data_IF_487078036809
#
_entry.id   IF_487078036809
#
_cell.length_a   1.000
_cell.length_b   1.000
_cell.length_c   1.000
_cell.angle_alpha   90.00
_cell.angle_beta   90.00
_cell.angle_gamma   90.00
#
_symmetry.space_group_name_H-M   'P 1'
#
loop_
_entity.id
_entity.type
_entity.pdbx_description
1 polymer ?
#
# COMPACT_ATOMS: atom_id res chain seq x y z
N UNK A 1 45.35 -1.60 10.91
CA UNK A 1 44.85 -2.96 9.63
C UNK A 1 43.61 -3.01 9.34
N UNK A 2 43.20 -2.22 8.18
CA UNK A 2 42.04 -1.70 7.61
C UNK A 2 41.96 -2.85 6.67
N UNK A 3 40.58 -3.87 6.94
CA UNK A 3 39.93 -5.06 5.92
C UNK A 3 39.26 -3.92 4.93
N UNK A 4 39.61 -4.03 3.82
CA UNK A 4 38.72 -3.62 2.71
C UNK A 4 37.72 -4.59 2.24
N UNK A 5 36.93 -4.76 2.38
CA UNK A 5 35.61 -5.64 1.79
C UNK A 5 35.24 -5.28 0.46
N UNK A 6 35.69 -5.93 -0.65
CA UNK A 6 35.06 -5.36 -2.24
C UNK A 6 33.86 -4.96 -2.47
N UNK A 7 33.22 -3.83 -2.33
CA UNK A 7 32.38 -3.47 -3.39
C UNK A 7 32.38 -4.41 -5.01
N UNK A 8 31.27 -5.25 -4.74
CA UNK A 8 30.42 -6.01 -5.96
C UNK A 8 30.02 -4.87 -6.55
N UNK A 9 30.24 -4.35 -7.64
CA UNK A 9 29.84 -3.68 -8.84
C UNK A 9 28.32 -4.78 -8.89
N UNK A 10 27.41 -4.19 -9.10
CA UNK A 10 26.37 -4.40 -9.76
C UNK A 10 26.27 -4.33 -11.28
N UNK A 11 25.88 -5.33 -11.59
CA UNK A 11 25.88 -5.67 -13.61
C UNK A 11 25.18 -4.45 -13.73
N UNK A 12 25.86 -3.99 -15.34
CA UNK A 12 24.97 -3.09 -16.62
C UNK A 12 24.13 -2.65 -16.80
N UNK A 13 22.96 -4.10 -16.41
CA UNK A 13 21.70 -3.86 -16.47
C UNK A 13 20.82 -3.19 -15.27
N UNK A 14 21.66 -3.09 -14.29
CA UNK A 14 20.64 -1.96 -12.99
C UNK A 14 21.00 -0.88 -12.97
N UNK A 15 22.31 -0.10 -13.73
CA UNK A 15 22.02 1.41 -14.30
C UNK A 15 21.68 1.72 -14.67
N UNK A 16 20.92 1.25 -15.63
CA UNK A 16 19.77 1.50 -16.86
C UNK A 16 18.55 1.88 -15.82
N UNK A 17 18.01 1.43 -14.79
CA UNK A 17 17.30 1.97 -14.03
C UNK A 17 16.93 3.70 -13.44
N UNK A 18 18.42 3.96 -13.34
CA UNK A 18 18.38 5.18 -12.43
C UNK A 18 18.98 6.43 -13.56
N UNK A 19 18.27 6.16 -14.64
CA UNK A 19 19.16 7.17 -15.81
C UNK A 19 17.83 8.14 -15.95
N UNK A 20 16.62 8.21 -15.89
CA UNK A 20 15.72 9.19 -15.05
C UNK A 20 15.02 8.66 -14.29
N UNK A 21 14.72 8.93 -12.90
CA UNK A 21 13.27 8.32 -11.65
C UNK A 21 12.44 8.64 -12.12
N UNK A 22 12.00 7.75 -12.18
CA UNK A 22 10.38 7.44 -11.97
C UNK A 22 9.49 8.54 -11.05
N UNK A 23 8.51 9.44 -11.74
CA UNK A 23 7.45 10.37 -11.04
C UNK A 23 7.01 9.91 -9.98
N UNK A 24 7.09 10.32 -9.10
CA UNK A 24 7.13 10.09 -7.16
C UNK A 24 5.48 10.12 -7.33
N UNK A 25 4.64 8.91 -7.38
CA UNK A 25 3.29 9.01 -6.71
C UNK A 25 3.11 9.18 -5.74
N UNK A 26 3.34 7.86 -4.74
CA UNK A 26 3.46 8.00 -3.43
C UNK A 26 4.52 8.20 -2.67
N UNK A 27 4.32 9.22 -1.07
CA UNK A 27 5.70 8.89 -0.49
C UNK A 27 5.14 8.45 0.94
N UNK A 28 5.46 7.42 1.67
CA UNK A 28 4.78 7.34 2.95
C UNK A 28 6.07 6.86 3.93
N UNK A 29 5.45 8.19 4.95
CA UNK A 29 6.66 8.56 5.80
C UNK A 29 6.63 7.49 7.19
N UNK A 30 7.38 7.28 7.82
CA UNK A 30 7.96 6.52 9.01
C UNK A 30 7.00 6.68 10.57
N UNK A 31 7.29 6.10 11.31
CA UNK A 31 6.75 6.47 12.95
C UNK A 31 8.48 6.44 13.75
N UNK A 32 8.04 7.39 14.44
CA UNK A 32 9.40 7.69 15.74
C UNK A 32 7.81 7.20 17.31
N UNK A 33 8.75 6.96 18.22
CA UNK A 33 8.13 6.37 19.51
C UNK A 33 7.17 5.34 19.32
N UNK A 34 6.10 5.19 19.04
CA UNK A 34 5.14 4.03 19.20
C UNK A 34 4.85 3.47 17.76
N UNK A 35 6.05 2.45 17.57
CA UNK A 35 5.86 1.63 16.02
C UNK A 35 4.32 1.34 15.56
N UNK A 36 4.09 1.05 14.73
CA UNK A 36 2.96 1.17 14.20
C UNK A 36 2.72 -0.62 13.55
N UNK A 37 2.49 -1.40 14.93
CA UNK A 37 2.49 -3.02 14.31
C UNK A 37 1.58 -3.30 14.58
N UNK A 38 1.22 -4.49 14.05
CA UNK A 38 0.35 -5.39 13.95
C UNK A 38 -0.23 -5.76 15.90
N UNK A 39 -1.37 -6.24 16.15
CA UNK A 39 -2.13 -5.83 17.55
C UNK A 39 -1.34 -7.26 18.27
N UNK A 40 -0.87 -8.43 17.07
CA UNK A 40 -0.17 -9.66 17.66
C UNK A 40 1.27 -9.12 18.32
N UNK A 41 2.10 -8.56 17.21
CA UNK A 41 3.43 -7.63 17.54
C UNK A 41 3.16 -6.70 18.97
N UNK A 42 2.49 -5.66 18.88
CA UNK A 42 2.25 -4.65 19.99
C UNK A 42 2.23 -5.76 21.22
N UNK A 43 1.29 -6.96 21.29
CA UNK A 43 1.04 -7.62 22.96
C UNK A 43 2.30 -8.14 22.96
N UNK A 44 3.12 -8.96 22.58
CA UNK A 44 5.24 -9.21 22.86
C UNK A 44 5.91 -8.51 22.84
N UNK A 45 5.74 -7.01 22.35
CA UNK A 45 6.62 -6.14 22.67
C UNK A 45 5.93 -4.88 22.83
N UNK A 46 5.49 -4.70 24.28
CA UNK A 46 4.07 -3.65 24.60
C UNK A 46 4.92 -2.08 24.95
N UNK A 47 6.52 -1.91 25.22
CA UNK A 47 7.36 -1.30 25.50
C UNK A 47 8.88 -1.03 24.85
N UNK A 48 8.47 -1.60 23.40
CA UNK A 48 9.08 -1.24 22.07
C UNK A 48 8.77 0.30 21.72
N UNK A 49 9.70 1.16 21.72
CA UNK A 49 9.60 2.43 20.92
C UNK A 49 10.63 2.12 20.02
N UNK A 50 10.69 2.94 18.53
CA UNK A 50 11.15 3.58 17.83
C UNK A 50 12.06 4.64 17.92
N UNK A 51 13.29 4.76 18.12
CA UNK A 51 13.62 5.77 18.71
C UNK A 51 14.93 6.17 17.77
N UNK A 52 14.82 4.93 16.07
CA UNK A 52 15.97 5.39 15.58
C UNK A 52 15.57 6.28 14.10
N UNK A 53 15.98 7.55 13.95
CA UNK A 53 15.53 8.37 13.02
C UNK A 53 16.85 7.90 12.04
N UNK A 54 16.45 7.30 10.86
CA UNK A 54 17.28 7.23 9.66
C UNK A 54 16.88 8.38 8.66
N UNK A 55 18.35 8.80 8.30
CA UNK A 55 17.80 10.53 7.00
C UNK A 55 17.87 9.53 5.38
N UNK A 56 16.92 9.02 5.10
CA UNK A 56 16.76 8.24 3.70
C UNK A 56 15.39 8.22 3.42
N UNK A 57 15.38 8.33 2.18
CA UNK A 57 14.37 7.83 1.28
C UNK A 57 14.37 7.04 0.51
N UNK A 58 13.63 5.45 0.67
CA UNK A 58 14.26 4.82 -0.54
C UNK A 58 12.96 4.37 -1.66
N UNK A 59 13.21 4.24 -2.49
CA UNK A 59 11.93 3.53 -3.25
C UNK A 59 12.00 2.08 -3.06
N UNK A 60 10.24 1.96 -2.81
CA UNK A 60 9.99 0.99 -3.26
C UNK A 60 9.76 -0.06 -3.95
N UNK A 61 10.93 -1.57 -4.49
CA UNK A 61 11.07 -2.31 -5.55
C UNK A 61 10.02 -2.30 -6.25
N UNK A 62 9.92 -2.52 -7.91
CA UNK A 62 8.99 -2.86 -8.08
C UNK A 62 8.85 -4.32 -8.15
N UNK A 63 7.01 -5.13 -7.98
CA UNK A 63 6.75 -6.26 -7.54
C UNK A 63 6.68 -6.50 -5.83
N UNK A 64 7.45 -5.34 -5.02
CA UNK A 64 7.64 -5.70 -3.85
C UNK A 64 6.23 -4.55 -2.83
N UNK A 65 5.27 -5.57 -2.28
CA UNK A 65 4.40 -5.12 -1.78
C UNK A 65 4.85 -4.39 -0.34
N UNK A 66 4.13 -2.90 0.47
CA UNK A 66 4.91 -2.96 1.69
C UNK A 66 3.28 -2.67 2.75
N UNK A 67 3.45 -2.61 4.24
CA UNK A 67 2.52 -2.20 4.87
C UNK A 67 2.63 -0.82 4.50
N UNK A 68 1.00 -0.14 4.03
CA UNK A 68 1.23 1.34 3.87
C UNK A 68 0.37 2.00 4.72
N UNK A 69 0.65 2.70 5.66
CA UNK A 69 -0.07 3.40 6.74
C UNK A 69 -1.08 4.55 6.22
N UNK A 70 -1.81 4.68 6.46
CA UNK A 70 -2.40 6.17 5.85
C UNK A 70 -2.69 7.14 6.70
N UNK A 71 -1.61 7.63 7.84
CA UNK A 71 -1.32 8.30 8.65
C UNK A 71 -0.36 9.48 8.59
N UNK A 72 0.44 8.52 7.60
CA UNK A 72 1.78 9.64 7.28
C UNK A 72 2.05 9.54 5.63
N UNK A 73 1.23 9.64 5.15
CA UNK A 73 0.96 9.66 3.75
C UNK A 73 1.05 10.87 2.88
N UNK A 74 1.70 10.90 1.65
CA UNK A 74 1.55 11.98 0.59
C UNK A 74 1.46 11.41 -0.90
N UNK A 75 0.33 11.93 -1.27
CA UNK A 75 0.40 11.40 -2.81
C UNK A 75 0.05 12.46 -3.66
N UNK A 76 0.26 11.86 -4.87
CA UNK A 76 0.41 12.86 -6.03
C UNK A 76 -1.62 12.81 -6.85
N UNK A 77 -2.32 13.29 -6.94
CA UNK A 77 -3.75 13.44 -6.88
C UNK A 77 -3.77 13.37 -8.63
N UNK A 78 -3.30 13.84 -8.77
CA UNK A 78 -2.99 13.70 -10.38
C UNK A 78 -2.39 12.19 -11.27
N UNK A 79 -1.08 11.71 -10.52
CA UNK A 79 -0.58 10.39 -10.89
C UNK A 79 -1.48 9.53 -10.26
N UNK A 80 -1.84 9.18 -9.34
CA UNK A 80 -2.78 8.00 -8.53
C UNK A 80 -3.66 7.98 -7.52
N UNK A 81 -4.31 9.59 -7.75
CA UNK A 81 -5.80 10.09 -7.17
C UNK A 81 -6.88 8.75 -7.02
N UNK A 82 -7.29 8.33 -8.48
CA UNK A 82 -8.38 7.75 -8.51
C UNK A 82 -8.27 6.17 -7.76
N UNK A 83 -6.74 5.31 -7.43
CA UNK A 83 -6.61 4.39 -6.69
C UNK A 83 -6.36 4.51 -5.29
N UNK A 84 -6.59 5.85 -4.57
CA UNK A 84 -7.16 5.92 -3.25
C UNK A 84 -7.73 5.77 -2.75
N UNK A 85 -8.32 4.57 -2.71
CA UNK A 85 -9.89 4.19 -1.85
C UNK A 85 -9.03 3.36 -0.90
N UNK A 86 -9.63 3.22 0.33
CA UNK A 86 -9.20 2.77 1.78
C UNK A 86 -10.48 1.28 1.71
N UNK A 87 -11.04 1.06 0.73
CA UNK A 87 -12.14 0.66 0.90
C UNK A 87 -13.30 0.48 1.81
N UNK A 88 -14.45 -0.54 1.39
CA UNK A 88 -15.53 -0.54 2.44
C UNK A 88 -14.99 -0.89 3.84
N UNK A 89 -14.72 0.29 4.67
CA UNK A 89 -14.68 0.71 5.91
C UNK A 89 -15.10 1.00 7.27
N UNK A 90 -14.48 0.65 8.79
CA UNK A 90 -16.38 1.28 9.16
C UNK A 90 -16.94 0.31 9.87
N UNK A 91 -18.20 0.84 10.97
CA UNK A 91 -18.41 -0.01 11.46
C UNK A 91 -19.02 -1.28 11.12
N UNK A 92 -18.88 -2.54 11.79
CA UNK A 92 -19.65 -3.57 10.49
C UNK A 92 -18.88 -4.47 9.64
N UNK A 93 -17.43 -3.44 9.11
CA UNK A 93 -17.11 -3.86 7.98
C UNK A 93 -15.56 -4.84 8.22
N UNK A 94 -15.57 -5.97 8.02
CA UNK A 94 -14.61 -6.84 8.40
C UNK A 94 -12.91 -6.55 7.84
N UNK A 95 -12.61 -5.68 7.15
CA UNK A 95 -11.45 -5.10 6.97
C UNK A 95 -11.09 -4.51 7.75
N UNK A 96 -11.10 -4.18 9.04
CA UNK A 96 -10.70 -3.18 10.25
C UNK A 96 -8.93 -3.40 10.15
N UNK A 97 -8.78 -2.29 10.14
CA UNK A 97 -7.27 -1.80 10.31
C UNK A 97 -6.29 -2.55 9.12
N UNK A 98 -6.95 -3.00 8.49
CA UNK A 98 -6.21 -3.35 7.05
C UNK A 98 -6.29 -2.50 6.27
N UNK A 99 -7.30 -1.42 5.69
CA UNK A 99 -7.96 -0.92 5.14
C UNK A 99 -6.63 0.14 4.07
N UNK A 100 -5.86 0.26 4.63
CA UNK A 100 -4.66 1.21 4.48
C UNK A 100 -3.47 0.37 3.73
N UNK A 101 -2.86 -1.10 4.28
CA UNK A 101 -2.72 -1.75 3.77
C UNK A 101 -3.01 -2.30 2.05
N UNK A 102 -4.54 -2.58 2.09
CA UNK A 102 -5.31 -2.76 1.13
C UNK A 102 -5.35 -1.37 0.18
N UNK A 103 -5.75 -0.31 0.30
CA UNK A 103 -4.94 1.09 -0.98
C UNK A 103 -3.80 0.75 -1.16
N UNK A 104 -3.15 0.50 0.16
CA UNK A 104 -1.64 0.42 -0.15
C UNK A 104 -0.77 -0.59 -1.65
N UNK A 105 -1.82 -1.67 -0.97
CA UNK A 105 -1.50 -2.58 -2.27
C UNK A 105 -2.04 -2.39 -3.93
N UNK A 106 -3.25 -2.26 -3.84
CA UNK A 106 -4.03 -1.62 -4.52
C UNK A 106 -2.86 -0.64 -5.56
N UNK A 107 -3.05 0.34 -4.94
CA UNK A 107 -1.97 1.64 -5.71
C UNK A 107 -0.69 0.71 -6.07
N UNK A 108 0.06 0.38 -5.41
CA UNK A 108 1.15 -0.42 -5.50
C UNK A 108 1.83 -0.73 -6.92
N UNK A 109 0.50 -1.86 -6.78
CA UNK A 109 0.08 -2.93 -8.30
C UNK A 109 -0.15 -1.44 -9.41
N UNK A 110 -0.93 -0.36 -9.25
CA UNK A 110 -0.78 -0.09 -10.06
C UNK A 110 0.38 0.46 -10.70
N UNK A 111 0.75 1.73 -9.69
CA UNK A 111 2.02 2.25 -10.02
C UNK A 111 3.27 1.19 -10.81
N UNK A 112 3.26 0.35 -10.29
CA UNK A 112 4.28 -0.68 -11.06
C UNK A 112 3.83 -0.98 -12.22
N UNK A 113 2.51 -1.15 -12.43
CA UNK A 113 2.11 -0.96 -14.03
C UNK A 113 2.23 0.89 -15.18
N UNK A 114 1.86 1.39 -14.30
CA UNK A 114 2.01 3.06 -14.80
C UNK A 114 3.22 3.52 -14.78
N UNK A 115 4.36 2.69 -14.19
CA UNK A 115 5.94 3.07 -14.05
C UNK A 115 6.28 4.36 -12.96
N UNK A 116 5.35 4.46 -12.45
CA UNK A 116 5.41 5.27 -11.08
C UNK A 116 6.11 4.66 -9.82
N UNK A 117 6.74 6.02 -9.44
CA UNK A 117 7.84 5.71 -8.11
C UNK A 117 6.96 6.17 -6.83
N UNK A 118 6.63 4.66 -6.10
CA UNK A 118 6.15 4.86 -4.42
C UNK A 118 7.54 4.81 -3.85
N UNK A 119 7.91 5.66 -2.37
CA UNK A 119 8.66 6.13 -1.74
C UNK A 119 8.42 5.68 -0.61
N UNK A 120 8.83 5.52 0.78
CA UNK A 120 9.51 4.78 1.96
C UNK A 120 10.56 5.90 2.91
N UNK A 121 10.50 6.13 3.85
CA UNK A 121 11.29 6.85 4.72
C UNK A 121 10.92 8.49 4.96
N UNK A 122 11.48 9.39 4.93
CA UNK A 122 10.88 10.70 5.37
C UNK A 122 9.72 10.56 4.57
N UNK A 123 8.84 11.73 5.57
CA UNK A 123 9.69 12.17 6.97
C UNK A 123 9.07 11.09 7.90
N UNK A 124 9.38 11.43 9.09
CA UNK A 124 9.05 10.60 10.48
C UNK A 124 8.21 11.69 11.09
N UNK A 125 6.68 11.00 11.78
CA UNK A 125 5.71 11.56 12.87
C UNK A 125 5.91 10.71 13.84
N UNK A 126 5.89 11.98 15.01
CA UNK A 126 5.97 11.15 16.61
C UNK A 126 4.36 10.85 16.81
N UNK A 127 4.56 9.43 17.22
CA UNK A 127 3.52 9.36 17.41
C UNK A 127 3.34 8.70 18.89
N UNK A 128 2.18 9.48 19.63
CA UNK A 128 1.66 9.24 21.00
C UNK A 128 0.81 8.31 21.43
N UNK A 129 0.00 7.61 20.31
CA UNK A 129 -1.37 6.54 21.02
C UNK A 129 -1.19 5.39 20.80
N UNK A 130 -0.89 4.83 21.78
CA UNK A 130 -1.12 3.26 21.70
C UNK A 130 -2.54 2.76 22.10
N UNK A 131 -3.09 2.00 21.01
CA UNK A 131 -4.76 1.95 21.28
C UNK A 131 -4.48 0.54 22.01
N UNK A 132 -5.55 0.08 22.14
CA UNK A 132 -6.00 -1.11 22.98
C UNK A 132 -5.62 -2.94 22.59
N UNK A 133 -4.48 -2.89 22.42
CA UNK A 133 -3.96 -4.10 21.57
C UNK A 133 -5.22 -5.14 21.25
N UNK A 134 -5.98 -5.61 22.74
CA UNK A 134 -6.92 -6.48 22.39
C UNK A 134 -8.09 -6.06 21.85
N UNK A 135 -8.41 -5.56 21.80
CA UNK A 135 -9.57 -4.07 20.63
C UNK A 135 -9.41 -4.42 19.23
N UNK A 136 -7.87 -4.46 19.24
CA UNK A 136 -7.03 -4.10 17.63
C UNK A 136 -7.20 -6.00 16.98
N UNK A 137 -6.74 -6.31 17.72
CA UNK A 137 -6.52 -7.91 17.33
C UNK A 137 -7.98 -8.15 16.56
N UNK A 138 -9.22 -8.14 17.45
CA UNK A 138 -10.38 -8.51 17.16
C UNK A 138 -10.96 -7.40 15.41
N UNK A 139 -10.41 -6.74 15.46
CA UNK A 139 -10.63 -5.72 14.43
C UNK A 139 -9.80 -6.23 13.22
N UNK A 140 -8.69 -6.71 13.29
CA UNK A 140 -7.18 -7.40 12.87
C UNK A 140 -7.57 -8.83 12.22
N UNK A 141 -8.41 -9.48 13.27
CA UNK A 141 -8.03 -10.75 13.28
C UNK A 141 -8.73 -11.66 11.25
N UNK A 142 -9.25 -10.63 10.96
CA UNK A 142 -9.84 -11.26 9.86
C UNK A 142 -8.63 -10.85 8.51
N UNK A 143 -8.22 -9.78 8.78
CA UNK A 143 -7.60 -9.38 8.12
C UNK A 143 -5.70 -10.32 7.95
N UNK A 144 -5.43 -10.07 9.31
CA UNK A 144 -4.19 -11.85 9.50
C UNK A 144 -4.50 -12.63 9.11
N UNK A 145 -5.92 -13.30 8.93
CA UNK A 145 -6.12 -14.44 8.29
C UNK A 145 -6.14 -14.20 6.63
N UNK A 146 -6.85 -14.05 6.03
CA UNK A 146 -6.89 -13.13 4.81
C UNK A 146 -5.23 -12.68 3.82
N UNK A 147 -4.19 -12.33 4.73
CA UNK A 147 -3.54 -11.91 4.04
C UNK A 147 -2.48 -13.06 3.66
N UNK A 148 -2.58 -14.39 4.18
CA UNK A 148 -2.53 -15.62 3.59
C UNK A 148 -2.58 -15.99 2.16
N UNK A 149 -3.70 -15.04 1.21
CA UNK A 149 -4.21 -15.29 0.04
C UNK A 149 -4.22 -13.91 -0.33
N UNK A 150 -4.51 -12.87 0.51
CA UNK A 150 -3.97 -11.24 -0.54
C UNK A 150 -2.61 -11.11 -1.12
N UNK A 151 -2.00 -11.23 0.12
CA UNK A 151 0.14 -10.80 -0.28
C UNK A 151 0.09 -11.73 -1.55
N UNK A 152 0.01 -13.40 -1.92
CA UNK A 152 0.03 -13.69 -2.85
C UNK A 152 -0.43 -12.95 -4.28
N UNK A 153 -2.10 -12.84 -3.96
CA UNK A 153 -2.78 -12.56 -5.15
C UNK A 153 -2.33 -11.26 -5.28
N UNK A 154 -1.76 -10.14 -4.52
CA UNK A 154 -1.11 -9.10 -5.35
C UNK A 154 -0.14 -8.79 -5.97
N UNK A 155 0.93 -9.45 -5.21
CA UNK A 155 1.97 -10.01 -5.79
C UNK A 155 2.03 -10.50 -7.15
N UNK A 156 1.19 -11.78 -7.56
CA UNK A 156 1.00 -12.03 -8.70
C UNK A 156 -0.06 -11.27 -10.26
N UNK A 157 -0.63 -10.48 -9.28
CA UNK A 157 -1.46 -9.25 -10.15
C UNK A 157 -0.88 -8.81 -11.31
N UNK A 158 -1.12 -8.97 -12.47
CA UNK A 158 -0.82 -8.42 -13.65
C UNK A 158 -2.08 -7.65 -14.50
N UNK A 159 -1.78 -6.63 -14.87
CA UNK A 159 -2.93 -5.79 -15.68
C UNK A 159 -2.47 -5.87 -16.54
N UNK A 160 -3.36 -5.91 -17.93
CA UNK A 160 -3.30 -5.66 -18.94
C UNK A 160 -2.32 -4.56 -19.64
N UNK A 161 -1.58 -4.83 -20.97
CA UNK A 161 -1.35 -3.20 -21.26
C UNK A 161 -2.17 -2.35 -21.84
N UNK A 162 -3.19 -2.83 -21.94
CA UNK A 162 -4.54 -1.89 -22.49
C UNK A 162 -4.55 -0.90 -21.45
N UNK A 163 -4.70 -0.66 -20.22
CA UNK A 163 -4.67 -0.40 -18.98
C UNK A 163 -3.83 0.57 -19.04
N UNK A 164 -4.22 1.69 -19.78
CA UNK A 164 -2.96 2.86 -19.65
C UNK A 164 -3.59 4.28 -18.87
N UNK A 165 -4.88 4.29 -18.21
CA UNK A 165 -5.01 4.89 -16.94
C UNK A 165 -5.34 4.43 -15.81
N UNK A 166 -5.08 4.59 -14.44
CA UNK A 166 -5.12 4.53 -13.09
C UNK A 166 -6.39 4.24 -13.28
N UNK A 167 -7.81 4.59 -13.66
CA UNK A 167 -9.24 4.23 -13.61
C UNK A 167 -9.37 3.43 -13.93
N UNK A 168 -8.75 2.68 -15.17
CA UNK A 168 -8.48 1.69 -16.29
C UNK A 168 -8.46 0.35 -15.38
N UNK A 169 -6.95 0.51 -14.81
CA UNK A 169 -6.12 0.05 -13.74
C UNK A 169 -6.78 -0.44 -12.40
N UNK A 170 -7.30 0.57 -12.02
CA UNK A 170 -8.58 0.23 -10.70
C UNK A 170 -9.63 -1.14 -10.87
N UNK A 171 -10.04 -0.32 -11.89
CA UNK A 171 -11.30 -1.29 -12.51
C UNK A 171 -11.11 -2.71 -13.23
N UNK A 172 -9.74 -2.77 -13.64
CA UNK A 172 -9.49 -4.14 -14.19
C UNK A 172 -9.02 -5.01 -12.53
N UNK A 173 -8.37 -4.50 -11.82
CA UNK A 173 -8.04 -5.05 -10.87
C UNK A 173 -9.21 -5.25 -9.62
N UNK A 174 -10.41 -4.32 -9.60
CA UNK A 174 -11.39 -4.85 -9.28
C UNK A 174 -12.26 -6.28 -9.59
N UNK A 175 -11.84 -6.17 -11.05
CA UNK A 175 -12.71 -7.84 -11.68
C UNK A 175 -11.88 -8.84 -11.13
N UNK A 176 -10.73 -8.34 -11.22
CA UNK A 176 -9.41 -9.39 -10.50
C UNK A 176 -10.22 -10.00 -8.93
N UNK A 177 -10.41 -9.40 -8.34
CA UNK A 177 -10.53 -8.98 -7.00
C UNK A 177 -11.86 -9.69 -6.76
N UNK A 178 -12.75 -9.48 -7.67
CA UNK A 178 -14.26 -10.52 -7.77
C UNK A 178 -14.07 -11.59 -7.81
N UNK A 179 -13.74 -11.45 -8.48
CA UNK A 179 -12.86 -13.26 -9.48
C UNK A 179 -12.02 -14.04 -8.45
N UNK A 180 -11.28 -13.43 -8.06
CA UNK A 180 -10.28 -14.20 -7.13
C UNK A 180 -10.81 -14.02 -5.59
N UNK A 181 -10.95 -13.17 -5.03
CA UNK A 181 -10.84 -13.06 -3.62
C UNK A 181 -12.31 -12.86 -3.37
N UNK A 182 -13.31 -13.07 -4.03
CA UNK A 182 -14.71 -13.16 -3.93
C UNK A 182 -14.83 -14.78 -3.68
N UNK A 183 -14.07 -15.89 -3.62
CA UNK A 183 -14.37 -17.07 -3.24
C UNK A 183 -13.51 -17.27 -1.80
N UNK A 184 -13.05 -15.89 -0.92
CA UNK A 184 -13.02 -15.88 0.41
C UNK A 184 -13.61 -15.25 0.94
N UNK A 185 -14.48 -14.62 1.01
CA UNK A 185 -15.46 -13.69 1.71
C UNK A 185 -15.97 -13.22 0.34
N UNK A 186 -17.52 -13.12 0.68
CA UNK A 186 -18.72 -11.77 0.19
C UNK A 186 -18.01 -10.85 0.02
N UNK A 187 -17.74 -10.38 1.20
CA UNK A 187 -16.91 -9.07 1.89
C UNK A 187 -16.38 -8.52 0.23
N UNK A 188 -15.26 -9.51 -0.35
CA UNK A 188 -14.38 -9.03 -1.82
C UNK A 188 -15.41 -8.53 -2.71
N UNK A 189 -16.78 -9.52 -2.85
CA UNK A 189 -17.58 -9.05 -4.27
C UNK A 189 -17.95 -7.89 -3.51
N UNK A 190 -18.41 -7.38 -3.03
CA UNK A 190 -18.92 -6.06 -2.50
C UNK A 190 -18.05 -4.66 -2.60
N UNK A 191 -17.01 -5.55 -2.17
CA UNK A 191 -15.63 -4.40 -2.38
C UNK A 191 -15.61 -4.15 -3.72
N UNK A 192 -15.54 -5.44 -4.70
CA UNK A 192 -15.51 -4.88 -5.92
C UNK A 192 -16.53 -4.03 -6.80
N UNK A 193 -17.48 -4.27 -6.40
CA UNK A 193 -18.23 -3.26 -7.10
C UNK A 193 -18.13 -2.05 -6.21
N UNK A 194 -17.87 -1.63 -5.15
CA UNK A 194 -17.66 -0.60 -4.50
C UNK A 194 -16.10 0.41 -5.13
N UNK A 195 -15.52 -0.44 -5.68
CA UNK A 195 -14.34 0.07 -6.06
C UNK A 195 -14.51 0.19 -7.21
N UNK A 196 -15.33 -0.03 -7.94
CA UNK A 196 -16.23 0.38 -9.47
C UNK A 196 -16.82 2.02 -9.20
N UNK A 197 -17.78 1.36 -8.24
CA UNK A 197 -18.87 2.80 -7.79
C UNK A 197 -17.22 3.89 -7.49
N UNK A 198 -16.56 3.89 -6.36
CA UNK A 198 -15.34 4.91 -6.35
C UNK A 198 -14.70 5.53 -7.79
N UNK A 199 -14.43 4.65 -8.82
CA UNK A 199 -14.13 5.40 -9.84
C UNK A 199 -15.27 6.28 -10.63
N UNK A 200 -16.35 5.54 -10.40
CA UNK A 200 -17.70 6.91 -10.86
C UNK A 200 -17.88 7.70 -10.71
N UNK A 201 -17.39 7.80 -9.03
CA UNK A 201 -17.87 8.94 -8.10
C UNK A 201 -16.47 9.85 -8.41
N UNK A 202 -15.53 9.64 -8.21
CA UNK A 202 -14.43 9.96 -9.21
C UNK A 202 -14.14 11.11 -9.91
N UNK A 203 -14.47 10.05 -11.01
CA UNK A 203 -14.93 10.70 -12.56
C UNK A 203 -15.83 12.03 -12.78
N UNK A 204 -17.04 11.72 -12.20
CA UNK A 204 -17.88 12.30 -12.10
C UNK A 204 -17.82 13.83 -11.19
N UNK A 205 -16.83 14.10 -10.15
CA UNK A 205 -16.38 14.73 -8.89
C UNK A 205 -15.08 15.78 -9.87
N UNK A 206 -14.64 14.68 -11.10
CA UNK A 206 -13.59 15.40 -11.49
C UNK A 206 -13.08 15.68 -12.72
N UNK A 207 -14.67 15.32 -13.49
CA UNK A 207 -15.48 15.81 -14.87
C UNK A 207 -15.04 17.52 -14.96
N UNK A 208 -13.86 17.67 -15.82
CA UNK A 208 -13.85 19.49 -15.91
C UNK A 208 -15.11 19.15 -17.03
N UNK A 209 -15.96 20.37 -15.85
CA UNK A 209 -17.30 20.98 -16.86
C UNK A 209 -16.92 21.08 -17.83
N UNK A 210 -18.01 20.09 -18.90
CA UNK A 210 -18.01 20.74 -20.34
C UNK A 210 -18.38 21.90 -20.62
#
# INVERSE_FOLDING_TARGET
>A
MILTEKVRTLSGDILSVFEKGAPTAVSHGLWLNIPDYDAPTQLVKPLERNTRYVDTVLTIPKGTLFPMCGMNLGFNRELIGPAMYFGLMGDGQPIGRYDDMWAGWCMKVICDHMGYGVKTGLPYIWHSKASNPFVNLKKEYKGIYWQEDLIPFFQSAVLPKECITVQQCYIELAKQVKEKLGKIDPYFIKLADAMVTWIEAWDELNSTAK
#
